data_IF_755998068156
#
_entry.id   IF_755998068156
#
_cell.length_a   1.000
_cell.length_b   1.000
_cell.length_c   1.000
_cell.angle_alpha   90.00
_cell.angle_beta   90.00
_cell.angle_gamma   90.00
#
_symmetry.space_group_name_H-M   'P 1'
#
loop_
_entity.id
_entity.type
_entity.pdbx_description
1 polymer ?
#
# COMPACT_ATOMS: atom_id res chain seq x y z
N UNK A 1 -40.32 -26.95 -17.53
CA UNK A 1 -40.28 -25.89 -17.57
C UNK A 1 -40.30 -25.08 -16.61
N UNK A 2 -39.80 -25.03 -15.27
CA UNK A 2 -40.26 -24.04 -14.44
C UNK A 2 -39.33 -23.55 -13.52
N UNK A 3 -39.27 -22.17 -13.97
CA UNK A 3 -38.11 -21.43 -13.42
C UNK A 3 -38.72 -21.12 -11.46
N UNK A 4 -38.05 -21.47 -10.60
CA UNK A 4 -38.62 -20.97 -9.18
C UNK A 4 -37.35 -20.12 -9.09
N UNK A 5 -38.89 -19.02 -8.65
CA UNK A 5 -38.58 -17.45 -8.06
C UNK A 5 -37.91 -17.53 -6.77
N UNK A 6 -36.16 -17.61 -6.66
CA UNK A 6 -35.57 -17.13 -5.48
C UNK A 6 -35.95 -15.55 -5.52
N UNK A 7 -37.14 -15.80 -3.96
CA UNK A 7 -36.98 -14.28 -3.35
C UNK A 7 -35.34 -13.81 -2.64
N UNK A 8 -34.73 -12.90 -3.40
CA UNK A 8 -33.56 -12.20 -2.34
C UNK A 8 -34.59 -11.45 -1.37
N UNK A 9 -34.83 -11.92 -0.37
CA UNK A 9 -35.31 -11.17 0.64
C UNK A 9 -34.72 -10.29 0.97
N UNK A 10 -35.29 -9.01 0.44
CA UNK A 10 -34.52 -7.41 0.88
C UNK A 10 -34.57 -7.06 2.68
N UNK A 11 -33.34 -7.23 2.57
CA UNK A 11 -32.54 -6.56 4.16
C UNK A 11 -33.07 -5.39 3.68
N UNK A 12 -33.85 -4.68 4.55
CA UNK A 12 -34.19 -3.12 4.41
C UNK A 12 -32.77 -2.48 4.85
N UNK A 13 -31.58 -2.06 4.12
CA UNK A 13 -30.07 -1.16 4.74
C UNK A 13 -31.64 0.20 5.43
N UNK A 14 -31.35 -0.05 6.26
CA UNK A 14 -31.94 0.82 7.47
C UNK A 14 -30.34 2.52 7.05
N UNK A 15 -30.40 3.02 5.99
CA UNK A 15 -29.87 4.48 5.98
C UNK A 15 -29.85 5.39 6.92
N UNK A 16 -30.37 5.03 8.19
CA UNK A 16 -30.02 5.73 8.89
C UNK A 16 -29.42 4.65 10.14
N UNK A 17 -28.96 4.07 10.03
CA UNK A 17 -28.20 3.57 10.83
C UNK A 17 -26.41 2.85 10.33
N UNK A 18 -26.71 2.69 8.78
CA UNK A 18 -25.65 2.08 7.75
C UNK A 18 -24.61 3.52 7.82
N UNK A 19 -23.31 3.48 8.10
CA UNK A 19 -22.33 3.92 7.97
C UNK A 19 -21.70 4.01 6.60
N UNK A 20 -21.09 4.79 6.03
CA UNK A 20 -20.35 4.48 4.73
C UNK A 20 -19.39 4.00 5.24
N UNK A 21 -18.61 3.72 6.25
CA UNK A 21 -17.49 3.14 6.47
C UNK A 21 -18.04 1.54 6.93
N UNK A 22 -19.18 1.05 6.83
CA UNK A 22 -19.53 -0.41 6.92
C UNK A 22 -19.72 -0.70 5.71
N UNK A 23 -19.99 -0.21 4.71
CA UNK A 23 -20.24 -0.56 3.33
C UNK A 23 -19.00 -0.63 2.71
N UNK A 24 -19.25 -1.87 1.27
CA UNK A 24 -17.88 -2.14 0.64
C UNK A 24 -17.49 -0.64 0.06
N UNK A 25 -16.31 -0.60 -0.52
CA UNK A 25 -15.42 0.56 -0.95
C UNK A 25 -16.46 1.18 -1.93
N UNK A 26 -16.50 2.31 -1.72
CA UNK A 26 -17.05 3.04 -3.31
C UNK A 26 -16.18 3.17 -4.37
N UNK A 27 -16.58 3.25 -5.63
CA UNK A 27 -16.39 3.66 -6.47
C UNK A 27 -14.90 4.46 -6.91
N UNK A 28 -15.17 5.69 -6.17
CA UNK A 28 -14.46 6.77 -6.02
C UNK A 28 -12.89 6.45 -5.02
N UNK A 29 -13.30 5.53 -3.96
CA UNK A 29 -12.00 4.97 -2.65
C UNK A 29 -11.22 4.48 -3.51
N UNK A 30 -12.28 3.31 -4.46
CA UNK A 30 -10.91 2.20 -5.12
C UNK A 30 -10.46 2.58 -6.59
N UNK A 31 -10.87 3.93 -7.14
CA UNK A 31 -9.72 4.84 -8.13
C UNK A 31 -8.70 5.55 -6.92
N UNK A 32 -9.64 6.25 -5.76
CA UNK A 32 -8.21 6.80 -5.23
C UNK A 32 -7.55 6.03 -4.87
N UNK A 33 -7.35 4.55 -4.53
CA UNK A 33 -6.25 3.96 -4.34
C UNK A 33 -5.75 3.18 -5.24
N UNK A 34 -5.22 2.98 -6.54
CA UNK A 34 -5.46 2.88 -7.34
C UNK A 34 -4.54 3.97 -7.72
N UNK A 35 -4.72 5.30 -7.99
CA UNK A 35 -3.86 6.41 -7.90
C UNK A 35 -2.71 6.36 -7.32
N UNK A 36 -3.29 6.12 -5.95
CA UNK A 36 -2.19 5.93 -5.00
C UNK A 36 -0.92 4.85 -4.98
N UNK A 37 -1.12 3.76 -4.99
CA UNK A 37 -0.59 3.09 -5.77
C UNK A 37 0.48 3.40 -6.79
N UNK A 38 -0.37 3.25 -7.79
CA UNK A 38 0.50 4.25 -9.12
C UNK A 38 1.86 5.12 -8.94
N UNK A 39 1.07 6.32 -7.66
CA UNK A 39 2.59 7.15 -7.70
C UNK A 39 3.18 6.37 -6.94
N UNK A 40 3.16 5.39 -5.92
CA UNK A 40 4.27 5.05 -5.06
C UNK A 40 4.98 4.03 -5.88
N UNK A 41 4.55 3.25 -6.57
CA UNK A 41 5.30 2.82 -7.83
C UNK A 41 5.99 3.49 -8.28
N UNK A 42 5.85 4.91 -8.81
CA UNK A 42 6.59 5.60 -9.43
C UNK A 42 8.15 6.45 -8.79
N UNK A 43 7.29 6.56 -7.50
CA UNK A 43 8.14 7.33 -6.62
C UNK A 43 9.36 6.29 -6.04
N UNK A 44 9.07 4.71 -5.99
CA UNK A 44 10.42 3.85 -6.29
C UNK A 44 10.98 3.43 -7.59
N UNK A 45 10.73 3.61 -7.82
CA UNK A 45 11.04 3.82 -9.41
C UNK A 45 11.97 4.53 -9.69
N UNK A 46 12.30 5.72 -9.16
CA UNK A 46 13.00 7.13 -8.92
C UNK A 46 13.59 7.24 -7.90
N UNK A 47 13.77 6.28 -6.83
CA UNK A 47 15.15 6.15 -5.91
C UNK A 47 16.27 5.06 -6.38
N UNK A 48 17.46 4.88 -6.52
CA UNK A 48 18.61 4.38 -6.69
C UNK A 48 18.23 2.90 -6.29
N UNK A 49 18.34 1.93 -7.30
CA UNK A 49 17.94 0.56 -7.20
C UNK A 49 18.42 0.02 -5.65
N UNK A 50 19.31 -0.39 -5.03
CA UNK A 50 19.77 -0.55 -3.48
C UNK A 50 19.34 -0.10 -2.39
N UNK A 51 18.31 1.04 -2.97
CA UNK A 51 17.47 1.40 -1.68
C UNK A 51 16.11 0.89 -2.10
N UNK A 52 15.73 0.81 -3.52
CA UNK A 52 14.64 -0.01 -3.95
C UNK A 52 14.75 -1.33 -3.53
N UNK A 53 15.70 -2.15 -3.66
CA UNK A 53 15.54 -3.58 -3.42
C UNK A 53 15.93 -3.47 -1.41
N UNK A 54 16.00 -2.87 -0.74
CA UNK A 54 15.78 -2.92 0.32
C UNK A 54 14.42 -2.37 0.97
N UNK A 55 13.96 -1.69 0.33
CA UNK A 55 12.18 -1.31 0.78
C UNK A 55 11.23 -2.41 0.51
N UNK A 56 11.31 -3.23 -0.53
CA UNK A 56 10.71 -3.99 -1.03
C UNK A 56 10.85 -5.23 -0.32
N UNK A 57 12.21 -5.74 0.22
CA UNK A 57 12.01 -6.68 1.18
C UNK A 57 11.61 -6.37 2.54
N UNK A 58 11.82 -5.29 2.95
CA UNK A 58 11.14 -4.73 4.51
C UNK A 58 9.95 -4.49 4.33
N UNK A 59 9.36 -4.37 3.22
CA UNK A 59 7.57 -4.17 3.11
C UNK A 59 6.93 -5.19 2.54
N UNK A 60 7.35 -5.73 1.56
CA UNK A 60 6.80 -6.62 0.56
C UNK A 60 7.04 -8.01 1.62
N UNK A 61 8.06 -8.39 1.50
CA UNK A 61 8.62 -9.46 2.02
C UNK A 61 8.51 -9.69 3.46
N UNK A 62 8.04 -8.57 4.53
CA UNK A 62 8.26 -8.63 5.47
C UNK A 62 9.39 -8.84 6.24
N UNK A 63 10.26 -8.46 5.73
CA UNK A 63 12.01 -8.96 6.42
C UNK A 63 12.09 -7.51 7.26
N UNK A 64 13.02 -8.24 8.56
CA UNK A 64 13.60 -7.44 9.34
C UNK A 64 14.85 -7.43 8.86
N UNK A 65 15.41 -5.72 9.29
CA UNK A 65 16.82 -5.57 8.76
C UNK A 65 18.10 -6.30 8.92
N UNK A 66 17.62 -7.56 9.99
CA UNK A 66 18.90 -8.50 10.35
C UNK A 66 18.57 -9.61 8.79
N UNK A 67 17.49 -10.02 8.61
CA UNK A 67 17.35 -10.83 7.54
C UNK A 67 17.96 -10.58 6.17
N UNK A 68 17.38 -8.96 6.05
CA UNK A 68 17.90 -8.32 4.49
C UNK A 68 19.55 -8.37 5.03
N UNK A 69 20.34 -7.91 6.20
CA UNK A 69 21.71 -7.75 5.93
C UNK A 69 22.04 -9.39 5.44
N UNK A 70 21.74 -10.32 6.32
CA UNK A 70 21.57 -11.94 5.25
C UNK A 70 21.69 -12.07 4.12
N UNK A 71 20.60 -11.66 3.54
CA UNK A 71 20.40 -12.20 2.07
C UNK A 71 20.97 -11.30 1.23
N UNK A 72 21.26 -9.67 1.25
CA UNK A 72 21.84 -8.95 0.53
C UNK A 72 23.74 -9.21 0.52
N UNK A 73 24.01 -9.99 1.94
CA UNK A 73 25.29 -10.02 2.26
C UNK A 73 26.38 -8.74 2.78
N UNK A 74 25.47 -7.96 3.49
CA UNK A 74 25.85 -6.29 3.99
C UNK A 74 25.47 -6.40 5.35
N UNK A 75 26.38 -5.31 5.73
CA UNK A 75 26.44 -5.16 7.67
C UNK A 75 24.93 -4.61 8.18
N UNK A 76 24.50 -5.28 8.90
CA UNK A 76 23.21 -4.69 9.80
C UNK A 76 23.05 -3.61 9.62
N UNK A 77 24.03 -2.86 9.99
CA UNK A 77 24.53 -1.56 10.05
C UNK A 77 24.12 -0.57 8.60
N UNK A 78 24.32 -1.46 7.41
CA UNK A 78 24.49 -1.07 6.02
C UNK A 78 22.92 -0.98 5.88
N UNK A 79 22.26 -2.58 6.53
CA UNK A 79 21.24 -2.54 6.60
C UNK A 79 19.95 -1.50 6.71
N UNK A 80 20.20 -1.20 7.73
CA UNK A 80 19.55 -0.07 8.79
C UNK A 80 19.59 1.31 8.17
N UNK A 81 20.83 1.73 7.86
CA UNK A 81 21.07 2.76 7.08
C UNK A 81 20.24 3.26 5.62
N UNK A 82 20.08 1.68 4.80
CA UNK A 82 19.25 2.06 3.56
C UNK A 82 17.88 2.01 3.80
N UNK A 83 17.86 1.50 4.81
CA UNK A 83 16.27 1.08 5.09
C UNK A 83 16.21 2.84 5.33
N UNK A 84 16.64 3.28 6.01
CA UNK A 84 16.10 4.76 6.74
C UNK A 84 16.23 5.64 5.49
N UNK A 85 17.33 5.79 4.60
CA UNK A 85 17.97 6.81 3.35
C UNK A 85 16.87 5.83 2.47
N UNK A 86 16.94 5.17 2.27
CA UNK A 86 15.28 4.48 1.45
C UNK A 86 14.14 5.14 1.72
N UNK A 87 13.42 5.27 2.96
CA UNK A 87 12.67 5.55 3.32
C UNK A 87 12.89 7.67 3.13
N UNK A 88 13.20 8.46 2.64
CA UNK A 88 13.61 9.27 2.72
C UNK A 88 14.07 9.89 1.72
N UNK A 89 14.55 8.84 0.64
CA UNK A 89 14.68 9.17 -0.87
C UNK A 89 13.46 9.28 -1.26
N UNK A 90 12.52 8.34 -0.85
CA UNK A 90 10.97 8.01 -1.56
C UNK A 90 10.36 9.00 -1.38
N UNK A 91 10.00 9.74 -0.39
CA UNK A 91 9.77 10.68 -0.14
C UNK A 91 9.34 12.11 -0.82
N UNK A 92 11.00 12.05 -0.68
CA UNK A 92 11.66 13.54 -1.63
C UNK A 92 11.18 12.70 -3.12
N UNK A 93 11.08 11.69 -3.31
CA UNK A 93 10.40 11.04 -4.63
C UNK A 93 8.80 11.66 -5.11
N UNK A 94 8.32 11.35 -4.20
CA UNK A 94 6.80 11.47 -3.99
C UNK A 94 6.48 12.61 -3.94
N UNK A 95 7.41 13.81 -3.24
CA UNK A 95 6.83 14.86 -3.03
C UNK A 95 7.27 15.73 -4.41
N UNK A 96 8.11 15.39 -5.38
CA UNK A 96 8.46 15.71 -6.82
C UNK A 96 7.22 15.27 -8.22
N UNK A 97 6.72 14.11 -7.47
CA UNK A 97 5.28 14.20 -8.46
C UNK A 97 4.20 14.82 -8.47
N UNK A 98 4.25 15.71 -7.37
CA UNK A 98 2.92 16.57 -7.36
C UNK A 98 1.61 15.95 -6.24
N UNK A 99 2.15 14.82 -5.61
CA UNK A 99 1.66 14.26 -4.97
C UNK A 99 0.55 14.77 -4.18
N UNK A 100 -0.73 14.96 -4.01
CA UNK A 100 -1.43 15.69 -3.09
C UNK A 100 -1.19 15.71 -1.65
N UNK A 101 -1.36 16.97 -1.29
CA UNK A 101 -0.68 17.35 0.22
C UNK A 101 -1.19 16.45 1.20
N UNK A 102 -2.37 15.69 1.20
CA UNK A 102 -2.78 14.93 2.22
C UNK A 102 -2.15 13.07 1.92
N UNK A 103 -1.69 12.85 0.22
CA UNK A 103 -0.49 11.69 0.40
C UNK A 103 0.56 11.91 1.15
N UNK A 104 1.09 13.15 1.24
CA UNK A 104 2.34 13.53 1.41
C UNK A 104 2.55 14.19 3.08
N UNK A 105 1.32 14.28 3.57
CA UNK A 105 0.94 14.00 5.30
C UNK A 105 0.84 12.83 5.81
N UNK A 106 -0.32 11.92 4.94
CA UNK A 106 -0.32 10.73 5.28
C UNK A 106 1.33 9.93 5.41
N UNK A 107 2.21 9.87 4.18
CA UNK A 107 3.81 9.18 3.68
C UNK A 107 4.52 9.05 5.09
N UNK A 108 4.51 9.83 5.78
CA UNK A 108 5.66 9.73 6.38
C UNK A 108 5.31 9.01 8.04
N UNK A 109 3.74 9.04 7.84
CA UNK A 109 3.90 8.15 9.31
C UNK A 109 2.80 7.04 9.23
N UNK A 110 2.45 7.03 7.53
CA UNK A 110 1.64 6.10 7.12
C UNK A 110 1.98 4.86 6.16
N UNK A 111 3.39 5.20 5.57
CA UNK A 111 4.34 4.28 4.69
C UNK A 111 4.08 2.95 5.22
N UNK A 112 3.88 2.65 6.42
CA UNK A 112 3.59 0.67 7.30
C UNK A 112 2.56 0.55 7.02
N UNK A 113 1.55 1.26 7.57
CA UNK A 113 0.27 1.56 6.93
C UNK A 113 -0.06 1.20 5.50
N UNK A 114 0.35 2.00 4.13
CA UNK A 114 -0.26 1.92 3.37
C UNK A 114 0.84 0.45 2.86
N UNK A 115 1.93 0.15 2.94
CA UNK A 115 2.68 -0.86 3.12
C UNK A 115 1.62 -2.15 3.18
N UNK A 116 1.34 -2.40 4.46
CA UNK A 116 0.35 -3.23 5.14
C UNK A 116 -1.00 -3.80 3.75
N UNK A 117 -1.67 -2.45 3.68
CA UNK A 117 -2.99 -2.38 2.38
C UNK A 117 -2.13 -2.92 1.49
N UNK A 118 -1.17 -2.51 0.41
CA UNK A 118 -1.08 -2.83 -0.76
C UNK A 118 -0.91 -4.51 -0.42
N UNK A 119 0.46 -5.12 0.26
CA UNK A 119 -0.14 -6.45 0.41
C UNK A 119 -1.17 -7.25 0.87
N UNK A 120 -1.88 -6.84 1.27
CA UNK A 120 -3.34 -7.37 1.55
C UNK A 120 -4.30 -7.17 0.10
N UNK A 121 -3.99 -6.26 -0.68
CA UNK A 121 -4.74 -6.16 -2.24
C UNK A 121 -3.52 -7.22 -3.08
N UNK A 122 -2.09 -7.02 -2.59
CA UNK A 122 -1.59 -7.94 -3.27
C UNK A 122 -1.79 -9.56 -3.18
N UNK A 123 -2.11 -9.93 -1.90
CA UNK A 123 -2.61 -11.07 -1.59
C UNK A 123 -3.76 -11.54 -2.35
N UNK A 124 -4.71 -10.68 -2.90
CA UNK A 124 -5.88 -10.28 -3.51
C UNK A 124 -5.77 -10.63 -4.90
N UNK A 125 -4.90 -10.57 -5.39
CA UNK A 125 -4.94 -10.66 -6.34
C UNK A 125 -5.12 -11.86 -7.21
N UNK A 126 -5.81 -12.06 -8.17
CA UNK A 126 -5.95 -13.60 -8.85
C UNK A 126 -4.93 -13.26 -10.15
N UNK A 127 -3.98 -14.55 -9.67
CA UNK A 127 -2.81 -15.05 -10.24
C UNK A 127 -3.10 -15.09 -12.14
#
# INVERSE_FOLDING_TARGET
MHYRRGRVEGERLDFGTVSSADLDPSPSQIIARGAEQRLLLAGLRRIPMQYQIVLELFYWEEMRAQDIAVILEIPLGTAKTRILRGRELLQEALAKLDAPGSVLESTVTNLEDWARRLRDDNANAPG
#
